data_IF_414037161186
#
_entry.id   IF_414037161186
#
_cell.length_a   1.000
_cell.length_b   1.000
_cell.length_c   1.000
_cell.angle_alpha   90.00
_cell.angle_beta   90.00
_cell.angle_gamma   90.00
#
_symmetry.space_group_name_H-M   'P 1'
#
loop_
_entity.id
_entity.type
_entity.pdbx_description
1 polymer ?
#
# COMPACT_ATOMS: atom_id res chain seq x y z
N UNK A 1 -0.37 -2.57 -6.82
CA UNK A 1 -0.87 -3.62 -8.30
C UNK A 1 -2.35 -3.09 -8.29
N UNK A 2 -2.86 -2.88 -9.91
CA UNK A 2 -4.18 -3.74 -10.26
C UNK A 2 -4.42 -4.30 -11.26
N UNK A 3 -5.34 -5.03 -11.57
CA UNK A 3 -6.35 -5.59 -12.86
C UNK A 3 -7.30 -4.59 -13.65
N UNK A 4 -6.37 -4.57 -14.71
CA UNK A 4 -6.90 -3.47 -15.68
C UNK A 4 -7.52 -4.42 -16.72
N UNK A 5 -8.76 -3.91 -17.00
CA UNK A 5 -9.56 -4.51 -18.09
C UNK A 5 -9.49 -3.42 -19.42
N UNK A 6 -8.95 -3.87 -20.42
CA UNK A 6 -8.86 -3.38 -21.61
C UNK A 6 -9.64 -3.94 -22.92
N UNK A 7 -10.63 -2.96 -23.41
CA UNK A 7 -11.29 -3.37 -24.80
C UNK A 7 -10.54 -3.39 -25.82
N UNK A 8 -10.00 -3.97 -26.78
CA UNK A 8 -9.36 -4.33 -28.15
C UNK A 8 -10.55 -4.17 -29.41
N UNK A 9 -10.18 -3.35 -30.69
CA UNK A 9 -11.03 -3.35 -31.79
C UNK A 9 -11.79 -4.58 -32.40
N UNK A 10 -11.44 -5.80 -31.92
CA UNK A 10 -11.47 -7.31 -32.46
C UNK A 10 -12.87 -7.39 -31.17
N UNK A 11 -13.33 -6.11 -30.22
CA UNK A 11 -14.40 -6.72 -29.89
C UNK A 11 -14.16 -7.28 -28.09
N UNK A 12 -13.01 -8.19 -27.81
CA UNK A 12 -12.25 -8.74 -26.83
C UNK A 12 -11.92 -8.10 -25.59
N UNK A 13 -12.37 -8.37 -24.71
CA UNK A 13 -11.74 -7.73 -23.51
C UNK A 13 -10.22 -8.31 -22.67
N UNK A 14 -9.43 -7.65 -22.82
CA UNK A 14 -7.96 -8.04 -22.37
C UNK A 14 -7.50 -7.99 -20.53
N UNK A 15 -7.51 -8.94 -19.59
CA UNK A 15 -7.43 -8.52 -19.02
C UNK A 15 -5.69 -8.72 -18.10
N UNK A 16 -5.42 -7.51 -17.78
CA UNK A 16 -4.38 -7.07 -17.51
C UNK A 16 -3.73 -7.18 -15.95
N UNK A 17 -2.75 -7.22 -15.64
CA UNK A 17 -2.35 -7.09 -13.97
C UNK A 17 -1.32 -5.91 -14.57
N UNK A 18 -1.84 -4.76 -13.91
CA UNK A 18 -0.66 -3.40 -14.34
C UNK A 18 -0.29 -2.94 -12.34
N UNK A 19 1.19 -2.51 -12.82
CA UNK A 19 2.00 -1.78 -11.84
C UNK A 19 2.22 0.00 -12.29
N UNK A 20 1.61 1.04 -11.09
CA UNK A 20 2.20 2.21 -11.41
C UNK A 20 3.59 2.72 -10.75
N UNK A 21 4.16 3.63 -11.72
CA UNK A 21 5.18 4.18 -11.00
C UNK A 21 5.59 5.34 -11.52
N UNK A 22 6.22 5.88 -11.00
CA UNK A 22 6.39 7.71 -10.66
C UNK A 22 7.60 7.63 -11.86
N UNK A 23 7.99 8.23 -12.99
CA UNK A 23 9.58 9.02 -13.23
C UNK A 23 9.38 10.57 -13.67
N UNK A 24 10.03 11.08 -12.50
CA UNK A 24 10.05 12.61 -12.37
C UNK A 24 8.75 12.85 -12.03
N UNK A 25 7.64 14.00 -12.77
CA UNK A 25 6.83 14.54 -12.04
C UNK A 25 5.54 13.52 -12.98
N UNK A 26 6.06 12.32 -13.57
CA UNK A 26 4.75 11.98 -14.79
C UNK A 26 4.21 10.23 -13.85
N UNK A 27 3.13 10.27 -13.56
CA UNK A 27 2.73 8.42 -13.30
C UNK A 27 2.18 7.85 -14.82
N UNK A 28 3.27 6.55 -14.65
CA UNK A 28 3.43 5.49 -16.01
C UNK A 28 2.82 4.19 -15.27
N UNK A 29 2.29 3.80 -16.22
CA UNK A 29 1.72 2.20 -16.08
C UNK A 29 2.66 0.98 -16.83
N UNK A 30 3.23 0.16 -16.24
CA UNK A 30 3.83 -1.12 -16.39
C UNK A 30 2.84 -2.06 -16.35
N UNK A 31 3.23 -2.97 -17.51
CA UNK A 31 2.26 -4.03 -17.76
C UNK A 31 2.76 -5.21 -16.86
N UNK A 32 2.43 -5.78 -16.01
CA UNK A 32 3.24 -6.93 -15.02
C UNK A 32 3.04 -8.19 -15.59
N UNK A 33 1.77 -8.49 -15.83
CA UNK A 33 1.26 -9.42 -16.12
C UNK A 33 0.38 -9.71 -17.57
N UNK A 34 0.17 -10.37 -18.51
CA UNK A 34 -1.23 -10.48 -19.02
C UNK A 34 -1.67 -11.91 -18.51
N UNK A 35 -3.04 -11.65 -18.36
CA UNK A 35 -4.09 -12.87 -17.90
C UNK A 35 -4.92 -13.46 -18.88
N UNK A 36 -5.71 -12.57 -19.63
CA UNK A 36 -6.71 -14.03 -20.67
C UNK A 36 -7.16 -12.47 -21.57
N UNK A 37 -7.67 -13.34 -22.20
CA UNK A 37 -8.35 -12.84 -23.50
C UNK A 37 -10.49 -13.08 -23.36
N UNK A 38 -11.39 -12.58 -22.73
CA UNK A 38 -12.62 -12.83 -23.75
C UNK A 38 -13.87 -12.04 -24.12
N UNK A 39 -14.86 -12.67 -24.12
CA UNK A 39 -15.83 -11.75 -24.61
C UNK A 39 -16.77 -12.14 -24.10
N UNK A 40 -17.39 -13.37 -23.36
CA UNK A 40 -18.16 -13.51 -22.73
C UNK A 40 -18.14 -12.55 -20.92
N UNK A 41 -19.13 -12.20 -20.52
CA UNK A 41 -19.01 -10.75 -18.80
C UNK A 41 -19.04 -11.91 -17.95
N UNK A 42 -19.48 -13.35 -17.97
CA UNK A 42 -18.68 -14.74 -17.27
C UNK A 42 -17.54 -14.77 -17.31
N UNK A 43 -16.91 -14.98 -18.71
CA UNK A 43 -15.19 -15.43 -18.56
C UNK A 43 -14.94 -13.77 -18.29
N UNK A 44 -15.09 -13.49 -18.12
CA UNK A 44 -14.32 -11.75 -17.81
C UNK A 44 -14.11 -11.92 -16.71
N UNK A 45 -15.35 -12.33 -15.58
CA UNK A 45 -15.21 -12.44 -14.23
C UNK A 45 -14.66 -13.28 -13.70
N UNK A 46 -14.85 -14.69 -14.11
CA UNK A 46 -13.57 -15.37 -14.06
C UNK A 46 -12.35 -15.06 -14.08
N UNK A 47 -11.58 -14.48 -15.21
CA UNK A 47 -10.61 -14.22 -14.90
C UNK A 47 -10.65 -12.65 -14.33
N UNK A 48 -10.81 -12.16 -14.02
CA UNK A 48 -10.83 -11.26 -13.15
C UNK A 48 -10.56 -11.71 -11.59
N UNK A 49 -11.77 -13.15 -10.97
CA UNK A 49 -10.87 -13.40 -9.91
C UNK A 49 -9.50 -14.20 -9.90
N UNK A 50 -9.46 -14.67 -10.75
CA UNK A 50 -8.21 -15.05 -10.98
C UNK A 50 -6.69 -14.04 -11.40
N UNK A 51 -7.20 -12.83 -11.52
CA UNK A 51 -6.22 -11.91 -11.70
C UNK A 51 -6.15 -11.73 -10.37
N UNK A 52 -6.86 -11.39 -9.67
CA UNK A 52 -6.83 -10.79 -8.45
C UNK A 52 -6.41 -12.10 -6.97
N UNK A 53 -6.43 -12.95 -7.09
CA UNK A 53 -5.65 -13.81 -6.68
C UNK A 53 -4.01 -14.07 -7.06
N UNK A 54 -3.95 -14.12 -8.53
CA UNK A 54 -2.43 -13.73 -9.00
C UNK A 54 -2.02 -12.62 -8.23
N UNK A 55 -2.31 -11.30 -8.13
CA UNK A 55 -2.22 -9.89 -8.01
C UNK A 55 -1.80 -10.27 -6.52
N UNK A 56 -2.26 -11.07 -5.71
CA UNK A 56 -2.12 -11.21 -4.09
C UNK A 56 -0.54 -11.63 -3.92
N UNK A 57 -0.94 -12.79 -4.81
CA UNK A 57 0.29 -13.93 -4.73
C UNK A 57 1.92 -12.72 -5.11
N UNK A 58 1.84 -12.30 -6.06
CA UNK A 58 3.02 -11.22 -6.86
C UNK A 58 3.19 -9.75 -6.11
N UNK A 59 2.44 -9.61 -4.97
CA UNK A 59 2.28 -8.52 -4.02
C UNK A 59 3.32 -9.36 -3.06
N UNK A 60 2.64 -10.58 -2.61
CA UNK A 60 3.46 -11.24 -1.52
C UNK A 60 4.73 -11.56 -1.53
N UNK A 61 5.41 -12.13 -2.50
CA UNK A 61 6.18 -12.17 -3.53
C UNK A 61 7.36 -11.38 -3.34
N UNK A 62 6.59 -9.82 -3.38
CA UNK A 62 7.97 -8.50 -3.50
C UNK A 62 8.08 -8.32 -2.27
N UNK A 63 6.94 -7.70 -1.08
CA UNK A 63 7.18 -7.67 -0.11
C UNK A 63 5.66 -8.54 1.06
N UNK A 64 6.87 -9.75 1.73
CA UNK A 64 6.24 -11.15 2.24
C UNK A 64 4.95 -10.23 3.25
N UNK A 65 4.21 -10.28 3.46
CA UNK A 65 3.27 -9.99 4.70
C UNK A 65 3.86 -11.02 5.98
N UNK A 66 3.66 -10.14 7.28
CA UNK A 66 3.56 -11.30 8.56
C UNK A 66 3.67 -12.83 8.29
N UNK A 67 4.06 -13.66 8.51
CA UNK A 67 3.60 -15.33 8.55
C UNK A 67 2.29 -15.47 9.77
N UNK A 68 1.88 -14.27 10.38
CA UNK A 68 0.41 -14.28 11.51
C UNK A 68 -0.35 -13.54 10.33
N UNK A 69 -0.33 -13.27 9.72
CA UNK A 69 -1.50 -12.30 8.48
C UNK A 69 -1.22 -13.13 7.92
N UNK A 70 -2.92 -13.24 7.30
CA UNK A 70 -3.10 -14.11 5.63
C UNK A 70 -2.82 -12.91 4.57
N UNK A 71 -2.22 -13.18 3.35
CA UNK A 71 -1.84 -12.14 1.94
C UNK A 71 -3.27 -11.46 1.51
N UNK A 72 -4.21 -12.38 1.65
CA UNK A 72 -5.53 -11.67 1.63
C UNK A 72 -6.03 -10.87 2.30
N UNK A 73 -5.91 -10.68 3.61
CA UNK A 73 -6.28 -9.78 4.09
C UNK A 73 -5.46 -8.25 4.38
N UNK A 74 -4.18 -8.45 3.81
CA UNK A 74 -3.66 -6.90 3.03
C UNK A 74 -4.01 -6.41 1.96
N UNK A 75 -3.78 -7.54 1.26
CA UNK A 75 -3.60 -7.35 -0.68
C UNK A 75 -5.09 -7.57 -1.20
N UNK A 76 -5.86 -8.51 -0.73
CA UNK A 76 -6.69 -9.13 -1.16
C UNK A 76 -8.13 -7.61 -1.56
N UNK A 77 -9.23 -7.90 -1.64
CA UNK A 77 -10.29 -7.23 -2.09
C UNK A 77 -11.10 -6.61 -0.71
N UNK A 78 -11.11 -5.30 -0.46
CA UNK A 78 -11.25 -4.53 0.74
C UNK A 78 -12.81 -4.84 0.58
N UNK A 79 -13.62 -5.19 1.25
CA UNK A 79 -14.89 -5.40 1.48
C UNK A 79 -15.36 -4.08 1.87
N UNK A 80 -16.66 -3.96 0.57
CA UNK A 80 -17.15 -2.45 1.32
C UNK A 80 -17.84 -2.29 2.95
N UNK A 81 -17.17 -0.97 3.19
CA UNK A 81 -17.66 -0.87 4.77
C UNK A 81 -18.74 -0.88 4.89
N UNK A 82 -19.78 -1.25 5.25
CA UNK A 82 -21.09 -1.29 5.66
C UNK A 82 -21.45 -0.25 6.08
N UNK A 83 -22.26 0.45 5.21
CA UNK A 83 -23.05 2.37 5.79
C UNK A 83 -23.84 1.66 6.52
N UNK A 84 -23.23 2.85 8.08
CA UNK A 84 -23.68 2.73 9.17
C UNK A 84 -24.20 3.99 9.75
N UNK A 85 -25.85 3.81 9.71
CA UNK A 85 -26.73 4.83 9.73
C UNK A 85 -26.54 5.38 10.96
N UNK A 86 -25.45 5.37 11.77
CA UNK A 86 -25.39 6.07 12.85
C UNK A 86 -25.00 7.28 12.86
N UNK A 87 -26.07 8.14 13.29
CA UNK A 87 -25.80 9.69 13.75
C UNK A 87 -25.26 10.30 14.65
N UNK A 88 -23.84 9.93 14.73
CA UNK A 88 -23.15 10.55 16.03
C UNK A 88 -23.44 12.14 16.51
N UNK A 89 -24.05 12.58 17.36
CA UNK A 89 -23.50 13.96 17.92
C UNK A 89 -21.86 14.00 17.96
N UNK A 90 -21.58 15.12 17.38
CA UNK A 90 -19.92 14.96 17.84
C UNK A 90 -19.81 15.45 19.36
N UNK A 91 -20.83 16.92 19.45
CA UNK A 91 -20.64 17.60 20.96
C UNK A 91 -20.59 16.23 22.23
N UNK A 92 -21.08 15.11 22.04
CA UNK A 92 -21.31 14.55 23.48
C UNK A 92 -20.38 12.71 22.75
N UNK A 93 -19.32 13.26 22.22
CA UNK A 93 -17.66 12.75 22.27
C UNK A 93 -17.07 12.76 23.32
N UNK A 94 -16.40 11.95 24.09
CA UNK A 94 -15.68 12.25 24.76
C UNK A 94 -14.16 11.34 24.84
N UNK A 95 -13.11 11.82 24.83
CA UNK A 95 -12.09 10.91 24.31
C UNK A 95 -11.52 9.92 25.55
N UNK A 96 -11.48 8.23 25.14
CA UNK A 96 -11.71 7.44 26.23
C UNK A 96 -9.75 7.26 26.12
N UNK A 97 -9.58 7.50 25.08
CA UNK A 97 -7.86 6.91 24.55
C UNK A 97 -7.54 7.00 23.26
N UNK A 98 -6.02 7.53 23.13
CA UNK A 98 -5.38 7.67 21.84
C UNK A 98 -4.03 6.83 21.89
N UNK A 99 -4.82 6.10 21.07
CA UNK A 99 -3.74 5.11 20.53
C UNK A 99 -2.85 5.93 19.60
N UNK A 100 -1.51 5.88 19.24
CA UNK A 100 -1.35 6.36 18.29
C UNK A 100 -0.28 5.51 17.57
N UNK A 101 -0.85 4.75 16.26
CA UNK A 101 -0.22 3.31 15.46
C UNK A 101 0.31 4.20 14.36
N UNK A 102 1.26 5.08 14.58
CA UNK A 102 1.82 6.27 12.96
C UNK A 102 2.81 5.24 13.42
N UNK A 103 3.63 4.88 12.48
CA UNK A 103 5.23 4.39 12.08
C UNK A 103 5.62 5.42 12.28
N UNK A 104 5.72 6.65 12.39
CA UNK A 104 6.94 7.37 12.04
C UNK A 104 6.48 7.94 13.55
N UNK A 105 5.64 8.05 14.53
CA UNK A 105 5.26 8.36 16.20
C UNK A 105 6.02 7.19 16.76
N UNK A 106 5.39 6.01 16.48
CA UNK A 106 6.43 5.41 17.25
C UNK A 106 7.73 4.58 17.34
N UNK A 107 8.32 4.35 15.85
CA UNK A 107 9.73 4.54 15.56
C UNK A 107 10.41 5.46 15.39
N UNK A 108 9.71 6.55 15.27
CA UNK A 108 10.31 8.17 14.98
C UNK A 108 10.48 8.18 16.72
N UNK A 109 9.70 8.05 17.87
CA UNK A 109 10.77 7.92 19.02
C UNK A 109 11.44 7.25 19.58
N UNK A 110 11.12 5.74 19.08
CA UNK A 110 12.65 4.59 18.96
C UNK A 110 13.60 5.45 18.95
N UNK A 111 13.77 5.55 17.18
CA UNK A 111 15.11 6.72 16.98
C UNK A 111 15.52 7.34 17.67
N UNK A 112 15.18 8.17 18.37
CA UNK A 112 15.41 9.22 19.58
C UNK A 112 15.95 8.75 20.51
N UNK A 113 14.92 7.07 21.41
CA UNK A 113 15.28 6.87 22.46
C UNK A 113 16.57 6.02 22.69
N UNK A 114 17.09 5.77 21.31
CA UNK A 114 18.21 4.80 20.86
C UNK A 114 19.37 5.95 20.94
N UNK A 115 19.36 7.31 20.57
CA UNK A 115 20.42 8.00 20.66
C UNK A 115 20.71 8.70 19.31
N UNK A 116 19.56 7.70 18.23
CA UNK A 116 20.00 8.04 16.78
C UNK A 116 19.89 9.36 15.93
N UNK A 117 19.08 10.30 16.99
CA UNK A 117 18.70 11.62 16.27
C UNK A 117 20.20 12.09 16.28
N UNK A 118 21.57 11.96 16.38
CA UNK A 118 22.28 13.38 16.77
C UNK A 118 23.73 12.53 16.05
N UNK A 119 23.46 11.65 15.61
CA UNK A 119 24.49 10.58 14.90
C UNK A 119 26.02 11.31 13.59
N UNK A 120 25.51 12.37 12.59
CA UNK A 120 26.04 12.62 12.35
C UNK A 120 26.86 13.93 12.70
N UNK A 121 26.36 14.39 14.34
CA UNK A 121 26.74 15.80 14.68
C UNK A 121 25.45 16.66 15.66
N UNK A 122 25.96 17.62 16.53
CA UNK A 122 24.97 18.63 16.82
C UNK A 122 24.79 19.69 16.37
N UNK A 123 25.63 20.00 15.08
CA UNK A 123 25.67 21.56 14.64
C UNK A 123 24.40 21.74 14.04
N UNK A 124 24.20 22.99 14.20
CA UNK A 124 22.57 23.17 12.92
C UNK A 124 22.63 23.02 11.60
N UNK A 125 23.61 23.02 11.44
CA UNK A 125 24.02 22.57 9.70
C UNK A 125 23.66 20.36 9.76
N UNK A 126 23.71 20.23 10.80
CA UNK A 126 23.78 18.53 10.82
C UNK A 126 22.34 18.06 10.96
N UNK A 127 21.37 19.28 11.82
CA UNK A 127 20.10 19.16 12.11
C UNK A 127 19.36 18.20 10.45
N UNK A 128 19.38 18.71 9.64
CA UNK A 128 18.97 19.20 8.27
C UNK A 128 19.19 17.13 7.79
N UNK A 129 20.36 17.37 8.06
CA UNK A 129 21.02 15.83 7.55
C UNK A 129 20.36 14.28 8.09
N UNK A 130 20.35 15.07 9.85
CA UNK A 130 19.66 13.78 10.97
C UNK A 130 18.44 13.60 10.73
N UNK A 131 17.51 14.78 10.32
CA UNK A 131 16.26 14.73 9.67
C UNK A 131 16.16 13.74 8.70
N UNK A 132 16.87 13.88 7.43
CA UNK A 132 17.05 12.97 6.41
C UNK A 132 17.43 11.75 6.83
N UNK A 133 18.17 11.34 7.92
CA UNK A 133 18.99 10.01 7.99
C UNK A 133 17.61 9.22 8.70
N UNK A 134 16.69 9.61 9.12
CA UNK A 134 15.58 9.60 10.28
C UNK A 134 14.53 9.19 9.40
N UNK A 135 14.37 10.16 8.89
CA UNK A 135 13.11 10.22 7.68
C UNK A 135 13.67 8.66 6.47
N UNK A 136 14.62 8.74 6.47
CA UNK A 136 15.29 7.15 5.50
C UNK A 136 15.12 5.96 6.25
N UNK A 137 15.46 6.00 7.20
CA UNK A 137 15.51 4.58 8.43
C UNK A 137 13.57 4.32 8.59
N UNK A 138 13.30 5.32 8.55
CA UNK A 138 11.68 5.50 9.31
C UNK A 138 10.96 4.56 7.63
N UNK A 139 11.59 5.27 6.35
CA UNK A 139 10.71 4.70 5.49
C UNK A 139 11.21 3.56 4.65
N UNK A 140 12.36 3.15 5.41
CA UNK A 140 12.99 1.92 5.03
C UNK A 140 12.46 0.97 6.12
N UNK A 141 12.26 0.73 7.17
CA UNK A 141 11.26 0.32 7.99
C UNK A 141 10.04 -0.44 7.72
N UNK A 142 9.69 1.21 7.18
CA UNK A 142 7.69 1.22 6.61
C UNK A 142 8.11 0.27 5.41
N UNK A 143 9.00 0.44 4.66
CA UNK A 143 9.43 -0.62 3.23
C UNK A 143 10.65 -1.29 3.02
N UNK A 144 10.70 -2.74 3.43
CA UNK A 144 11.81 -2.87 3.50
C UNK A 144 12.27 -4.02 2.41
N UNK A 145 11.77 -3.95 1.31
CA UNK A 145 12.09 -4.11 0.09
C UNK A 145 12.67 -3.45 -0.60
#
# INVERSE_FOLDING_TARGET
MFVRVKEKANGKKAIQIVETYRRGDKVHQKIVRHIGQAVTDTEIEALKQLAQAILVEVENRRQPVLPLVAPEDIYGRKKPRPEVSDIVAVKNLREEQRIIEGIGDVFGKLYDDLGFGNILGSRRADERWNGILKSCVLARLANPA
#
